data_IF_262534713553
#
_entry.id   IF_262534713553
#
_cell.length_a   1.000
_cell.length_b   1.000
_cell.length_c   1.000
_cell.angle_alpha   90.00
_cell.angle_beta   90.00
_cell.angle_gamma   90.00
#
_symmetry.space_group_name_H-M   'P 1'
#
loop_
_entity.id
_entity.type
_entity.pdbx_description
1 polymer ?
#
# COMPACT_ATOMS: atom_id res chain seq x y z
N UNK A 1 -4.63 10.25 27.50
CA UNK A 1 -4.60 11.81 27.13
C UNK A 1 -4.26 11.60 25.79
N UNK A 2 -2.95 11.30 24.99
CA UNK A 2 -2.98 11.14 23.74
C UNK A 2 -4.31 10.83 22.96
N UNK A 3 -4.84 9.60 22.80
CA UNK A 3 -6.11 9.55 22.25
C UNK A 3 -7.36 10.56 22.02
N UNK A 4 -7.47 10.88 23.14
CA UNK A 4 -8.20 12.02 23.05
C UNK A 4 -8.14 13.44 22.96
N UNK A 5 -6.56 13.44 22.76
CA UNK A 5 -6.17 14.34 22.14
C UNK A 5 -6.31 14.54 20.45
N UNK A 6 -5.68 13.63 20.04
CA UNK A 6 -6.24 12.99 18.11
C UNK A 6 -7.46 13.53 18.22
N UNK A 7 -8.32 12.47 18.76
CA UNK A 7 -9.73 12.60 18.80
C UNK A 7 -10.64 13.80 18.94
N UNK A 8 -9.66 14.57 19.15
CA UNK A 8 -10.53 16.22 19.56
C UNK A 8 -9.97 17.05 17.91
N UNK A 9 -8.89 16.99 17.87
CA UNK A 9 -8.01 17.66 16.82
C UNK A 9 -8.66 17.04 15.68
N UNK A 10 -8.97 15.97 15.42
CA UNK A 10 -9.14 14.67 14.22
C UNK A 10 -11.00 15.88 14.04
N UNK A 11 -11.66 16.06 14.69
CA UNK A 11 -12.92 16.22 14.93
C UNK A 11 -12.76 18.03 14.39
N UNK A 12 -12.16 18.75 15.21
CA UNK A 12 -12.12 20.44 14.89
C UNK A 12 -11.55 20.30 13.36
N UNK A 13 -10.86 19.42 12.74
CA UNK A 13 -10.46 19.29 11.51
C UNK A 13 -11.40 19.09 10.59
N UNK A 14 -12.63 18.38 10.46
CA UNK A 14 -13.23 17.98 9.60
C UNK A 14 -14.61 18.66 10.07
N UNK A 15 -14.83 19.13 10.75
CA UNK A 15 -15.78 20.68 11.07
C UNK A 15 -15.04 21.84 10.94
N UNK A 16 -14.56 22.18 10.49
CA UNK A 16 -13.55 23.53 10.69
C UNK A 16 -12.86 23.62 8.81
N UNK A 17 -12.81 22.79 8.19
CA UNK A 17 -12.49 22.65 6.80
C UNK A 17 -13.24 21.82 5.64
N UNK A 18 -14.17 22.89 5.30
CA UNK A 18 -15.15 22.34 4.23
C UNK A 18 -14.45 21.44 3.19
N UNK A 19 -15.31 20.16 3.57
CA UNK A 19 -14.63 19.04 2.14
C UNK A 19 -13.22 18.75 2.12
N UNK A 20 -12.14 18.38 2.66
CA UNK A 20 -10.81 17.52 2.63
C UNK A 20 -10.83 16.33 1.46
N UNK A 21 -11.84 16.39 0.64
CA UNK A 21 -12.09 15.94 -0.67
C UNK A 21 -10.46 15.60 -1.49
N UNK A 22 -10.49 16.86 -1.65
CA UNK A 22 -8.98 17.11 -2.57
C UNK A 22 -7.52 16.60 -1.67
N UNK A 23 -7.72 16.86 -0.91
CA UNK A 23 -6.39 16.48 0.23
C UNK A 23 -6.71 14.91 0.39
N UNK A 24 -7.89 14.58 0.35
CA UNK A 24 -8.04 12.81 0.52
C UNK A 24 -7.76 12.15 -0.92
N UNK A 25 -8.01 12.79 -1.70
CA UNK A 25 -7.71 11.64 -3.37
C UNK A 25 -6.61 12.39 -3.77
N UNK A 26 -5.62 13.01 -2.91
CA UNK A 26 -4.02 13.30 -3.52
C UNK A 26 -3.33 12.40 -2.80
N UNK A 27 -3.98 12.05 -1.23
CA UNK A 27 -3.21 10.90 -0.34
C UNK A 27 -3.51 9.93 -0.89
N UNK A 28 -4.98 9.24 -1.26
CA UNK A 28 -4.69 8.00 -1.82
C UNK A 28 -4.26 7.74 -3.58
N UNK A 29 -4.04 8.98 -4.07
CA UNK A 29 -3.29 8.37 -5.69
C UNK A 29 -1.67 8.25 -4.65
N UNK A 30 -1.55 8.91 -4.05
CA UNK A 30 -0.13 9.04 -3.27
C UNK A 30 0.52 7.61 -2.86
N UNK A 31 -1.20 6.91 -1.95
CA UNK A 31 -0.62 5.78 -1.51
C UNK A 31 -0.86 4.29 -2.71
N UNK A 32 -1.49 5.02 -3.51
CA UNK A 32 -1.61 3.84 -5.09
C UNK A 32 -0.52 3.20 -5.36
N UNK A 33 0.87 4.52 -5.31
CA UNK A 33 1.86 4.51 -6.01
C UNK A 33 3.45 3.84 -5.19
N UNK A 34 2.45 4.04 -3.79
CA UNK A 34 3.45 3.52 -2.38
C UNK A 34 3.02 2.11 -1.92
N UNK A 35 2.06 1.21 -2.39
CA UNK A 35 1.43 0.41 -2.32
C UNK A 35 2.27 -0.66 -2.54
N UNK A 36 2.36 -0.42 -3.84
CA UNK A 36 3.82 -1.89 -4.71
C UNK A 36 4.60 -1.80 -3.58
N UNK A 37 5.64 -0.14 -3.77
CA UNK A 37 6.89 -0.75 -3.43
C UNK A 37 6.88 -1.11 -2.07
N UNK A 38 5.69 -0.69 -0.88
CA UNK A 38 5.91 -1.26 0.78
C UNK A 38 5.65 -3.14 0.13
N UNK A 39 4.64 -3.49 -0.48
CA UNK A 39 4.40 -4.62 -0.73
C UNK A 39 6.06 -5.92 -1.39
N UNK A 40 6.33 -4.87 -1.91
CA UNK A 40 7.91 -5.47 -2.96
C UNK A 40 8.82 -5.85 -1.79
N UNK A 41 9.21 -4.29 -0.89
CA UNK A 41 10.18 -4.80 0.38
C UNK A 41 9.48 -5.68 1.36
N UNK A 42 8.03 -5.65 1.91
CA UNK A 42 7.77 -6.67 2.73
C UNK A 42 8.37 -8.27 2.51
N UNK A 43 8.11 -8.15 0.82
CA UNK A 43 8.35 -10.24 0.08
C UNK A 43 9.93 -10.09 0.62
N UNK A 44 10.56 -9.24 -0.42
CA UNK A 44 12.20 -9.20 -0.02
C UNK A 44 12.32 -9.22 1.02
N UNK A 45 12.06 -9.02 2.02
CA UNK A 45 12.36 -8.78 3.74
C UNK A 45 12.34 -9.72 3.94
N UNK A 46 10.91 -11.01 4.00
CA UNK A 46 10.78 -12.17 4.11
C UNK A 46 11.56 -13.37 3.73
N UNK A 47 11.97 -12.87 2.11
CA UNK A 47 12.72 -13.95 1.61
C UNK A 47 14.58 -13.83 2.08
N UNK A 48 14.86 -12.51 2.08
CA UNK A 48 16.31 -12.43 2.64
C UNK A 48 16.53 -12.56 4.19
N UNK A 49 15.98 -12.12 4.81
CA UNK A 49 15.94 -12.11 6.29
C UNK A 49 15.93 -13.40 7.05
N UNK A 50 14.81 -14.10 6.71
CA UNK A 50 14.57 -15.59 7.07
C UNK A 50 15.11 -16.46 6.61
N UNK A 51 16.30 -17.39 7.94
CA UNK A 51 17.07 -18.59 6.89
C UNK A 51 16.08 -19.80 6.90
N UNK A 52 16.55 -20.14 5.55
CA UNK A 52 16.29 -21.58 4.81
C UNK A 52 15.93 -22.63 5.51
N UNK A 53 16.36 -22.30 6.48
CA UNK A 53 16.58 -24.40 7.94
C UNK A 53 15.56 -24.09 8.53
N UNK A 54 14.83 -22.69 9.01
CA UNK A 54 13.82 -22.72 9.73
C UNK A 54 12.11 -22.97 9.07
N UNK A 55 12.09 -24.32 8.79
CA UNK A 55 11.11 -24.59 8.42
C UNK A 55 9.56 -24.48 8.57
N UNK A 56 9.38 -23.89 9.91
CA UNK A 56 8.57 -23.44 10.83
C UNK A 56 8.30 -21.82 10.50
N UNK A 57 9.11 -21.07 10.02
CA UNK A 57 9.36 -19.24 9.72
C UNK A 57 9.33 -19.29 8.24
N UNK A 58 9.76 -20.18 7.74
CA UNK A 58 10.47 -20.25 6.17
C UNK A 58 9.20 -20.14 5.38
N UNK A 59 8.67 -19.17 4.36
CA UNK A 59 7.74 -19.12 3.60
C UNK A 59 7.84 -20.37 2.51
N UNK A 60 6.35 -20.80 2.50
CA UNK A 60 5.98 -22.24 2.06
C UNK A 60 6.44 -21.62 0.21
N UNK A 61 6.56 -22.79 -0.48
CA UNK A 61 6.75 -22.76 -1.70
C UNK A 61 5.37 -21.90 -2.62
N UNK A 62 4.42 -22.03 -2.00
CA UNK A 62 2.65 -21.82 -1.92
C UNK A 62 2.89 -19.93 -1.80
N UNK A 63 3.29 -19.63 -0.62
CA UNK A 63 3.46 -18.59 -0.26
C UNK A 63 4.32 -17.78 -0.93
N UNK A 64 5.19 -18.48 -1.25
CA UNK A 64 6.35 -17.13 -2.57
C UNK A 64 5.61 -16.97 -3.85
N UNK A 65 5.00 -18.28 -4.39
CA UNK A 65 4.20 -18.65 -5.77
C UNK A 65 3.58 -17.42 -5.83
N UNK A 66 2.47 -17.34 -4.20
CA UNK A 66 1.16 -16.47 -4.10
C UNK A 66 1.81 -15.02 -4.21
N UNK A 67 2.68 -14.62 -3.25
CA UNK A 67 3.34 -13.34 -3.30
C UNK A 67 3.93 -12.80 -4.58
N UNK A 68 4.24 -13.75 -5.31
CA UNK A 68 5.10 -13.39 -7.06
C UNK A 68 3.86 -12.88 -7.40
N UNK A 69 2.74 -13.94 -7.63
CA UNK A 69 1.65 -13.60 -8.47
C UNK A 69 1.05 -12.47 -8.19
N UNK A 70 0.99 -11.80 -6.63
CA UNK A 70 0.18 -10.91 -5.91
C UNK A 70 1.15 -9.46 -6.56
N UNK A 71 2.59 -9.56 -6.33
CA UNK A 71 3.18 -8.75 -6.78
C UNK A 71 3.12 -8.34 -8.40
N UNK A 72 3.40 -9.01 -9.21
CA UNK A 72 2.80 -9.05 -10.41
C UNK A 72 1.53 -8.84 -10.96
N UNK A 73 0.38 -8.69 -10.39
CA UNK A 73 -1.03 -8.24 -10.03
C UNK A 73 -0.62 -6.79 -9.47
N UNK A 74 -0.26 -6.43 -8.82
CA UNK A 74 -0.38 -5.16 -8.08
C UNK A 74 0.72 -4.71 -8.86
N UNK A 75 1.55 -4.50 -9.42
CA UNK A 75 2.68 -3.82 -10.17
C UNK A 75 1.81 -3.73 -11.99
N UNK A 76 1.10 -4.64 -11.96
CA UNK A 76 0.31 -4.72 -13.48
C UNK A 76 -0.67 -3.60 -13.45
N UNK A 77 -1.55 -3.78 -12.23
CA UNK A 77 -2.82 -2.74 -12.26
C UNK A 77 -2.24 -1.38 -11.97
N UNK A 78 -0.88 -1.11 -11.25
CA UNK A 78 -0.54 0.18 -11.00
C UNK A 78 -0.15 0.92 -11.77
N UNK A 79 0.87 0.16 -13.27
CA UNK A 79 1.37 0.46 -14.25
C UNK A 79 -0.07 0.68 -15.77
N UNK A 80 -0.94 -0.48 -15.08
CA UNK A 80 -2.32 0.17 -16.01
C UNK A 80 -3.02 1.26 -15.78
N UNK A 81 -3.23 1.91 -14.80
CA UNK A 81 -3.75 2.75 -14.09
C UNK A 81 -2.75 4.18 -14.67
N UNK A 82 -1.88 3.88 -14.57
CA UNK A 82 -0.55 5.22 -14.66
C UNK A 82 -0.91 5.11 -16.26
N UNK A 83 -0.92 4.40 -16.94
CA UNK A 83 -1.12 4.38 -18.57
C UNK A 83 -2.40 4.88 -18.86
N UNK A 84 -3.59 4.24 -18.38
CA UNK A 84 -5.21 4.79 -18.46
C UNK A 84 -4.82 6.49 -18.20
N UNK A 85 -4.43 6.09 -17.14
CA UNK A 85 -4.17 8.03 -16.68
C UNK A 85 -3.02 8.93 -17.49
N UNK A 86 -2.79 8.52 -18.31
CA UNK A 86 -1.35 9.30 -19.26
C UNK A 86 -2.26 9.24 -20.75
N UNK A 87 -2.61 8.32 -20.85
CA UNK A 87 -3.14 7.94 -22.48
C UNK A 87 -4.45 8.53 -22.87
N UNK A 88 -5.28 9.01 -21.54
CA UNK A 88 -6.54 9.80 -21.56
C UNK A 88 -7.76 9.27 -22.66
N UNK A 89 -7.39 7.97 -22.51
CA UNK A 89 -8.90 7.21 -22.63
C UNK A 89 -9.68 7.45 -21.71
N UNK A 90 -10.74 8.47 -21.85
CA UNK A 90 -11.82 8.79 -21.69
C UNK A 90 -13.20 7.48 -21.35
#
# INVERSE_FOLDING_TARGET
MTMLFSLITAVVLIVGVPRPVYLVLVASALAYFIAPVVFFLNYYYCVTVIPKEDTTFYPSLFARCFSWISMAIFTGMSTLLILVRIFDIQ
#
